data_IF_646832360878
#
_entry.id   IF_646832360878
#
_cell.length_a   1.000
_cell.length_b   1.000
_cell.length_c   1.000
_cell.angle_alpha   90.00
_cell.angle_beta   90.00
_cell.angle_gamma   90.00
#
_symmetry.space_group_name_H-M   'P 1'
#
loop_
_entity.id
_entity.type
_entity.pdbx_description
1 polymer ?
#
# COMPACT_ATOMS: atom_id res chain seq x y z
N UNK A 1 21.10 -1.06 -8.31
CA UNK A 1 20.54 -2.17 -8.53
C UNK A 1 20.45 -3.50 -7.93
N UNK A 2 22.10 -3.82 -7.72
CA UNK A 2 22.85 -4.24 -7.18
C UNK A 2 22.32 -5.04 -5.57
N UNK A 3 22.15 -3.75 -4.96
CA UNK A 3 21.67 -3.52 -3.46
C UNK A 3 20.54 -3.85 -3.07
N UNK A 4 19.67 -3.75 -3.86
CA UNK A 4 18.20 -4.01 -3.92
C UNK A 4 17.64 -5.59 -4.22
N UNK A 5 18.74 -6.01 -5.17
CA UNK A 5 18.48 -7.45 -5.48
C UNK A 5 19.26 -8.09 -4.17
N UNK A 6 20.49 -7.64 -3.08
CA UNK A 6 20.86 -8.58 -2.22
C UNK A 6 19.91 -7.90 -1.14
N UNK A 7 19.39 -7.54 -1.09
CA UNK A 7 18.52 -7.15 0.15
C UNK A 7 17.40 -8.20 0.11
N UNK A 8 16.76 -7.82 -1.04
CA UNK A 8 15.63 -9.17 -1.44
C UNK A 8 15.82 -10.61 -1.39
N UNK A 9 17.07 -11.05 -1.91
CA UNK A 9 17.72 -12.07 -1.95
C UNK A 9 17.69 -12.82 -0.40
N UNK A 10 18.73 -11.65 0.35
CA UNK A 10 19.07 -11.88 1.53
C UNK A 10 17.79 -12.72 2.50
N UNK A 11 16.38 -11.76 2.79
CA UNK A 11 15.21 -11.93 3.27
C UNK A 11 14.33 -13.28 2.40
N UNK A 12 14.33 -13.38 1.34
CA UNK A 12 14.23 -14.22 0.60
C UNK A 12 14.70 -15.68 1.17
N UNK A 13 16.13 -15.56 1.22
CA UNK A 13 16.78 -16.82 1.90
C UNK A 13 16.32 -17.31 3.34
N UNK A 14 16.81 -16.30 4.06
CA UNK A 14 16.02 -16.22 5.50
C UNK A 14 15.10 -17.29 5.65
N UNK A 15 13.93 -16.47 4.83
CA UNK A 15 12.74 -17.23 4.73
C UNK A 15 12.88 -18.39 4.55
N UNK A 16 13.38 -18.78 3.23
CA UNK A 16 13.53 -20.43 2.82
C UNK A 16 14.44 -20.93 3.70
N UNK A 17 15.22 -20.82 4.67
CA UNK A 17 15.89 -21.43 5.58
C UNK A 17 15.26 -21.64 6.96
N UNK A 18 14.00 -20.70 7.42
CA UNK A 18 13.43 -20.79 8.37
C UNK A 18 11.96 -21.86 7.86
N UNK A 19 11.73 -21.57 6.94
CA UNK A 19 10.38 -23.02 6.22
C UNK A 19 10.20 -23.91 7.00
N UNK A 20 11.10 -24.75 6.86
CA UNK A 20 11.48 -26.33 6.90
C UNK A 20 10.98 -26.33 8.88
N UNK A 21 11.52 -25.31 9.36
CA UNK A 21 11.55 -25.64 10.93
C UNK A 21 9.38 -24.91 11.07
N UNK A 22 9.45 -24.23 10.36
CA UNK A 22 7.93 -23.32 10.75
C UNK A 22 7.26 -24.72 10.28
N UNK A 23 7.47 -25.33 8.74
CA UNK A 23 6.45 -26.67 8.59
C UNK A 23 6.71 -27.42 10.00
N UNK A 24 7.36 -27.93 10.50
CA UNK A 24 7.89 -29.30 11.84
C UNK A 24 6.86 -28.95 12.76
N UNK A 25 6.66 -27.15 13.18
CA UNK A 25 6.27 -26.71 14.69
C UNK A 25 5.03 -26.58 14.41
N UNK A 26 4.48 -26.19 13.20
CA UNK A 26 2.90 -25.19 13.36
C UNK A 26 2.11 -26.06 11.95
N UNK A 27 2.45 -27.11 11.35
CA UNK A 27 1.94 -27.81 10.46
C UNK A 27 2.02 -27.49 9.69
N UNK A 28 1.45 -27.48 8.13
CA UNK A 28 0.69 -27.33 6.89
C UNK A 28 -0.15 -26.13 6.99
N UNK A 29 -0.79 -26.11 7.80
CA UNK A 29 -2.02 -25.27 7.98
C UNK A 29 -1.95 -23.92 9.21
N UNK A 30 -1.08 -24.09 9.94
CA UNK A 30 -0.23 -22.77 11.01
C UNK A 30 0.55 -22.45 9.48
N UNK A 31 1.29 -22.81 8.96
CA UNK A 31 2.27 -22.29 8.21
C UNK A 31 1.81 -21.19 6.92
N UNK A 32 0.78 -21.51 6.15
CA UNK A 32 -0.48 -20.71 5.72
C UNK A 32 -0.81 -19.69 6.88
N UNK A 33 -1.50 -19.75 7.56
CA UNK A 33 -1.76 -18.88 8.35
C UNK A 33 -0.86 -17.67 9.18
N UNK A 34 0.44 -18.00 9.04
CA UNK A 34 1.53 -17.07 9.19
C UNK A 34 1.62 -16.11 7.91
N UNK A 35 1.78 -16.67 6.94
CA UNK A 35 2.42 -16.27 5.92
C UNK A 35 1.02 -15.45 5.29
N UNK A 36 -0.56 -15.54 6.00
CA UNK A 36 -1.59 -15.02 5.91
C UNK A 36 -1.36 -13.56 6.41
N UNK A 37 -1.09 -13.79 7.40
CA UNK A 37 -0.96 -12.58 8.41
C UNK A 37 0.09 -12.00 8.08
N UNK A 38 1.64 -12.32 7.94
CA UNK A 38 2.44 -11.39 7.25
C UNK A 38 1.72 -10.57 5.69
N UNK A 39 1.19 -11.16 5.11
CA UNK A 39 0.33 -10.54 3.82
C UNK A 39 -0.61 -9.08 4.24
N UNK A 40 -1.20 -9.82 5.32
CA UNK A 40 -2.45 -8.35 5.93
C UNK A 40 -1.19 -7.13 6.65
N UNK A 41 -0.17 -7.61 7.23
CA UNK A 41 0.61 -6.83 7.69
C UNK A 41 1.14 -5.71 6.94
N UNK A 42 1.94 -6.46 5.52
CA UNK A 42 2.10 -6.18 4.46
C UNK A 42 0.93 -5.07 3.79
N UNK A 43 0.09 -5.70 3.38
CA UNK A 43 -0.77 -4.40 3.18
C UNK A 43 -1.40 -3.36 3.73
N UNK A 44 -1.65 -3.73 4.66
CA UNK A 44 -1.42 -2.45 6.21
C UNK A 44 -0.70 -1.24 5.86
N UNK A 45 0.92 -2.30 5.72
CA UNK A 45 2.05 -1.19 5.73
C UNK A 45 2.07 -0.46 4.17
N UNK A 46 1.40 -0.99 3.24
CA UNK A 46 1.51 -0.14 1.68
C UNK A 46 0.16 0.81 1.96
N UNK A 47 -0.74 0.19 2.73
CA UNK A 47 -1.79 1.17 2.36
C UNK A 47 -1.23 2.32 3.71
N UNK A 48 -0.47 2.53 4.24
CA UNK A 48 -0.30 3.39 5.27
C UNK A 48 1.34 4.43 4.70
N UNK A 49 2.04 3.44 4.05
CA UNK A 49 2.89 4.30 3.36
C UNK A 49 3.57 4.32 2.23
N UNK A 50 2.84 3.66 1.13
CA UNK A 50 2.51 3.64 -0.35
C UNK A 50 1.25 4.99 -0.75
N UNK A 51 2.12 5.82 -0.98
CA UNK A 51 1.58 7.20 -1.92
C UNK A 51 1.45 6.73 -3.12
N UNK A 52 -0.03 7.06 -3.70
CA UNK A 52 -0.12 7.01 -4.93
C UNK A 52 0.24 7.86 -6.08
N UNK A 53 1.56 7.33 -6.97
CA UNK A 53 2.08 8.35 -7.62
C UNK A 53 2.36 7.82 -8.81
N UNK A 54 0.86 7.40 -9.08
CA UNK A 54 0.79 6.94 -11.00
C UNK A 54 0.40 8.69 -11.62
N UNK A 55 1.12 8.49 -12.55
CA UNK A 55 0.57 9.75 -13.50
C UNK A 55 1.19 11.06 -13.15
N UNK A 56 1.89 11.27 -12.40
CA UNK A 56 2.48 12.54 -11.52
C UNK A 56 3.50 12.74 -12.46
N UNK A 57 4.26 13.62 -12.86
CA UNK A 57 5.39 14.40 -13.46
C UNK A 57 5.94 14.24 -11.81
N UNK A 58 7.41 14.69 -12.37
CA UNK A 58 8.28 14.94 -11.60
C UNK A 58 8.56 16.11 -10.52
N UNK A 59 7.80 17.03 -11.13
CA UNK A 59 7.27 18.11 -10.05
C UNK A 59 6.44 17.94 -9.33
N UNK A 60 5.63 17.51 -9.49
CA UNK A 60 4.38 17.19 -8.32
C UNK A 60 4.44 15.81 -7.33
N UNK A 61 5.48 15.18 -7.82
CA UNK A 61 6.39 14.01 -6.97
C UNK A 61 6.93 14.38 -6.03
N UNK A 62 7.53 15.30 -5.85
CA UNK A 62 8.27 16.00 -5.23
C UNK A 62 7.87 16.66 -4.27
N UNK A 63 6.21 17.59 -4.64
CA UNK A 63 5.29 18.14 -3.61
C UNK A 63 4.19 17.10 -2.54
N UNK A 64 4.13 15.91 -3.40
CA UNK A 64 3.78 14.99 -3.27
C UNK A 64 4.91 14.26 -1.85
N UNK A 65 5.90 14.11 -1.73
CA UNK A 65 6.86 13.65 -0.68
C UNK A 65 7.31 14.60 0.23
N UNK A 66 6.69 16.03 -0.02
CA UNK A 66 7.03 17.26 0.99
C UNK A 66 6.04 17.05 1.95
N UNK A 67 4.75 16.52 1.87
CA UNK A 67 3.82 16.22 2.78
C UNK A 67 4.10 15.15 3.98
N UNK A 68 3.95 15.78 5.25
CA UNK A 68 4.28 15.02 5.83
C UNK A 68 3.38 13.51 6.16
N UNK A 69 4.17 12.31 6.67
CA UNK A 69 3.12 11.18 6.54
C UNK A 69 2.25 10.88 7.84
N UNK A 70 2.50 11.92 8.78
CA UNK A 70 1.62 12.05 9.74
C UNK A 70 -0.08 12.64 9.57
N UNK A 71 -0.31 13.50 8.59
CA UNK A 71 -1.24 13.62 7.62
C UNK A 71 -1.84 12.91 6.39
N UNK A 72 -1.28 12.27 5.76
CA UNK A 72 -1.52 11.16 4.91
C UNK A 72 -2.02 10.22 5.72
N UNK A 73 -1.32 9.56 6.70
CA UNK A 73 -2.23 8.56 7.23
C UNK A 73 -3.53 9.27 7.95
N UNK A 74 -3.38 10.23 8.80
CA UNK A 74 -4.45 10.93 9.04
C UNK A 74 -5.56 10.79 8.10
N UNK A 75 -5.62 11.50 6.89
CA UNK A 75 -6.61 11.47 6.19
C UNK A 75 -6.66 10.35 5.58
N UNK A 76 -5.83 9.00 5.06
CA UNK A 76 -6.40 7.96 5.02
C UNK A 76 -7.23 7.18 5.75
N UNK A 77 -6.66 7.05 7.02
CA UNK A 77 -7.90 6.29 8.10
C UNK A 77 -9.27 6.86 8.23
N UNK A 78 -9.34 8.94 8.53
CA UNK A 78 -10.24 9.15 8.61
C UNK A 78 -11.38 9.17 7.58
N UNK A 79 -10.74 9.89 6.21
CA UNK A 79 -11.76 10.03 5.27
C UNK A 79 -11.55 9.22 4.12
N UNK A 80 -10.48 7.99 4.20
CA UNK A 80 -10.83 7.08 2.68
C UNK A 80 -10.99 5.89 3.43
N UNK A 81 -10.71 5.43 4.75
CA UNK A 81 -11.36 4.06 5.44
C UNK A 81 -12.69 3.84 5.70
N UNK A 82 -13.47 4.96 6.13
CA UNK A 82 -14.74 5.08 6.35
C UNK A 82 -15.47 5.20 4.24
N UNK A 83 -14.94 5.80 3.73
CA UNK A 83 -15.40 5.75 2.32
C UNK A 83 -14.95 4.17 1.32
N UNK A 84 -14.31 3.81 1.90
CA UNK A 84 -14.06 2.54 0.95
C UNK A 84 -15.15 1.02 1.88
N UNK A 85 -15.34 1.04 3.14
CA UNK A 85 -16.22 0.41 3.72
C UNK A 85 -16.96 1.14 3.30
N UNK A 86 -18.02 2.09 2.96
CA UNK A 86 -19.04 2.58 2.84
C UNK A 86 -19.69 1.87 1.12
N UNK A 87 -18.55 2.08 0.52
CA UNK A 87 -18.40 1.89 -0.97
C UNK A 87 -18.36 0.39 -1.40
N UNK A 88 -17.84 0.00 -0.89
CA UNK A 88 -17.48 -1.52 -0.86
C UNK A 88 -18.20 -2.99 -0.51
N UNK A 89 -18.12 -2.40 0.95
CA UNK A 89 -18.92 -3.43 1.91
C UNK A 89 -20.77 -2.73 1.80
N UNK A 90 -20.83 -1.78 1.98
CA UNK A 90 -22.42 -0.85 1.86
C UNK A 90 -23.26 -0.75 0.34
N UNK A 91 -21.90 -0.55 -0.63
CA UNK A 91 -22.62 -0.76 -2.18
C UNK A 91 -23.25 0.56 -1.85
N UNK A 92 -23.03 1.56 -1.30
CA UNK A 92 -23.64 2.84 -1.74
C UNK A 92 -22.79 4.02 -2.43
N UNK A 93 -23.24 4.54 -3.48
CA UNK A 93 -22.82 5.50 -4.31
C UNK A 93 -22.54 6.84 -3.63
N UNK A 94 -21.34 7.02 -2.85
CA UNK A 94 -21.00 8.55 -2.30
C UNK A 94 -19.97 9.15 -3.36
N UNK A 95 -19.97 10.20 -3.57
CA UNK A 95 -19.14 11.06 -4.02
C UNK A 95 -17.60 10.82 -3.33
N UNK A 96 -16.32 10.59 -4.75
CA UNK A 96 -14.86 10.43 -3.89
C UNK A 96 -14.56 11.55 -3.25
N UNK A 97 -13.90 11.57 -1.84
CA UNK A 97 -13.79 12.64 -0.96
C UNK A 97 -12.39 13.63 -2.11
N UNK A 98 -12.38 14.80 -1.68
CA UNK A 98 -11.69 15.19 -2.43
C UNK A 98 -9.81 14.95 -2.53
N UNK A 99 -9.15 14.90 -3.09
CA UNK A 99 -7.94 14.38 -3.11
C UNK A 99 -7.10 15.67 -2.55
N UNK A 100 -5.80 15.24 -1.71
CA UNK A 100 -4.94 16.06 -1.00
C UNK A 100 -4.12 16.80 -1.99
N UNK A 101 -4.13 16.32 -2.77
CA UNK A 101 -3.32 17.38 -3.72
C UNK A 101 -4.38 17.43 -5.44
N UNK A 102 -4.52 18.75 -5.28
CA UNK A 102 -5.56 19.48 -6.64
C UNK A 102 -4.39 18.85 -7.82
N UNK A 103 -4.90 17.91 -8.70
CA UNK A 103 -4.13 17.76 -10.14
C UNK A 103 -4.83 19.06 -10.59
N UNK A 104 -3.63 19.74 -11.21
CA UNK A 104 -3.64 20.83 -12.16
C UNK A 104 -4.44 20.29 -13.69
N UNK A 105 -5.09 21.19 -14.07
CA UNK A 105 -6.71 20.66 -14.55
C UNK A 105 -6.04 20.93 -15.94
N UNK A 106 -5.02 20.07 -16.54
CA UNK A 106 -4.53 20.22 -18.22
C UNK A 106 -4.25 18.98 -18.74
N UNK A 107 -4.92 17.48 -18.23
CA UNK A 107 -4.47 16.45 -18.84
C UNK A 107 -5.79 16.05 -19.23
N UNK A 108 -6.94 16.50 -18.98
CA UNK A 108 -8.42 15.92 -19.50
C UNK A 108 -8.86 16.32 -20.62
N UNK A 109 -7.82 17.46 -21.50
CA UNK A 109 -8.15 18.08 -22.90
C UNK A 109 -7.80 17.18 -23.96
N UNK A 110 -7.06 15.82 -23.77
CA UNK A 110 -6.73 15.36 -24.92
C UNK A 110 -7.02 14.20 -25.18
N UNK A 111 -8.34 13.57 -24.48
CA UNK A 111 -9.05 12.68 -25.60
C UNK A 111 -10.76 12.67 -25.22
N UNK A 112 -10.95 14.08 -26.50
CA UNK A 112 -11.90 13.69 -27.46
C UNK A 112 -12.24 12.22 -27.97
#
# INVERSE_FOLDING_TARGET
MAWAVCINNTFAGILSLTFPRMRTVMTPTGAFGFYAGLNLIAWFMIFCFVRETKQLTLEELDQVFSVPTKQFIGYELKVWLPYFIKRHIFRRNIPKPPPIIEKDSSSDSSEE
#
